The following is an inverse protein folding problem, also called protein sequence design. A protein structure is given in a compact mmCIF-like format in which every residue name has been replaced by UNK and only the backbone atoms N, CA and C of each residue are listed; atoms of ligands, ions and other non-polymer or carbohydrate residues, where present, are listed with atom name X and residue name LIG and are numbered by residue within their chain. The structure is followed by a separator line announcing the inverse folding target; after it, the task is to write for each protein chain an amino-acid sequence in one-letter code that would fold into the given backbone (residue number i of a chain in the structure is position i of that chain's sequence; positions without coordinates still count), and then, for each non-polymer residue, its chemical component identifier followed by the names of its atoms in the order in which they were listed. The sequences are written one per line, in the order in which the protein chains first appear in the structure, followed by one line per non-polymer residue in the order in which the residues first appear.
data_IF_325226883681
#
_entry.id   IF_325226883681
#
_cell.length_a   1.000
_cell.length_b   1.000
_cell.length_c   1.000
_cell.angle_alpha   90.00
_cell.angle_beta   90.00
_cell.angle_gamma   90.00
#
_symmetry.space_group_name_H-M   'P 1'
#
loop_
_entity.id
_entity.type
_entity.pdbx_description
1 polymer ?
#
# COMPACT_ATOMS: atom_id res chain seq x y z
N UNK A 1 -8.39 28.10 -20.97
CA UNK A 1 -7.39 27.19 -20.58
C UNK A 1 -7.79 27.02 -19.34
N UNK A 2 -8.61 27.80 -18.48
CA UNK A 2 -9.40 27.52 -17.28
C UNK A 2 -9.90 26.26 -17.19
N UNK A 3 -11.13 25.61 -18.14
CA UNK A 3 -11.90 24.84 -17.47
C UNK A 3 -11.31 23.41 -17.65
N UNK A 4 -10.59 23.35 -18.78
CA UNK A 4 -9.46 22.09 -18.62
C UNK A 4 -8.51 21.83 -17.62
N UNK A 5 -8.25 23.09 -17.02
CA UNK A 5 -6.96 22.86 -15.68
C UNK A 5 -7.49 22.11 -14.95
N UNK A 6 -9.07 22.75 -14.58
CA UNK A 6 -9.70 22.36 -13.49
C UNK A 6 -10.45 21.24 -13.59
N UNK A 7 -10.99 20.65 -14.72
CA UNK A 7 -11.48 19.27 -15.32
C UNK A 7 -10.26 18.08 -14.51
N UNK A 8 -9.22 18.92 -14.91
CA UNK A 8 -7.89 17.65 -14.77
C UNK A 8 -7.96 17.65 -13.64
N UNK A 9 -7.26 18.82 -12.84
CA UNK A 9 -7.52 18.59 -11.27
C UNK A 9 -8.47 17.73 -10.49
N UNK A 10 -9.66 17.59 -11.17
CA UNK A 10 -10.88 17.16 -10.29
C UNK A 10 -10.50 15.39 -10.81
N UNK A 11 -10.21 15.20 -12.22
CA UNK A 11 -9.88 13.82 -12.52
C UNK A 11 -8.88 12.60 -12.02
N UNK A 12 -7.29 13.84 -12.00
CA UNK A 12 -6.42 13.27 -11.27
C UNK A 12 -6.49 12.99 -9.95
N UNK A 13 -7.20 14.18 -9.44
CA UNK A 13 -7.78 14.35 -7.82
C UNK A 13 -7.92 12.84 -7.64
N UNK A 14 -9.45 13.15 -8.03
CA UNK A 14 -10.43 11.81 -7.28
C UNK A 14 -9.44 10.55 -8.02
N UNK A 15 -8.85 10.20 -8.39
CA UNK A 15 -7.90 8.98 -9.22
C UNK A 15 -6.62 8.86 -7.60
N UNK A 16 -6.39 10.01 -7.62
CA UNK A 16 -5.17 9.90 -6.83
C UNK A 16 -5.43 9.43 -5.29
N UNK A 17 -6.62 10.18 -4.64
CA UNK A 17 -7.30 9.82 -3.53
C UNK A 17 -7.61 8.51 -3.32
N UNK A 18 -8.26 7.83 -4.31
CA UNK A 18 -8.61 6.12 -4.67
C UNK A 18 -7.34 5.45 -4.51
N UNK A 19 -6.43 5.57 -5.16
CA UNK A 19 -5.27 4.70 -4.99
C UNK A 19 -3.98 5.42 -4.20
N UNK A 20 -4.26 6.55 -2.99
CA UNK A 20 -4.12 6.37 -1.88
C UNK A 20 -4.57 5.68 -0.81
N UNK A 21 -5.82 5.67 -0.69
CA UNK A 21 -6.80 4.81 0.30
C UNK A 21 -6.46 3.11 -0.12
N UNK A 22 -6.37 2.57 -1.42
CA UNK A 22 -5.49 1.42 -1.33
C UNK A 22 -4.21 1.24 -1.11
N UNK A 23 -3.09 2.23 -1.38
CA UNK A 23 -2.01 2.08 -0.46
C UNK A 23 -1.86 1.99 1.03
N UNK A 24 -2.77 3.17 1.60
CA UNK A 24 -3.12 2.82 3.13
C UNK A 24 -3.93 1.62 3.41
N UNK A 25 -4.03 1.06 3.20
CA UNK A 25 -4.83 -0.33 3.23
C UNK A 25 -4.04 -1.51 3.11
N UNK A 26 -2.58 -1.51 2.20
CA UNK A 26 -1.60 -2.20 1.35
C UNK A 26 -3.23 -3.07 0.42
N UNK A 27 -3.48 -3.18 -0.28
CA UNK A 27 -4.05 -3.49 -1.90
C UNK A 27 -3.80 -3.00 -2.75
N UNK A 28 -4.15 -3.68 -3.88
CA UNK A 28 -3.93 -3.03 -4.94
C UNK A 28 -5.53 -3.24 -5.35
N UNK A 29 -5.89 -2.53 -6.66
CA UNK A 29 -7.19 -2.11 -7.25
C UNK A 29 -8.07 -3.56 -7.44
N UNK A 30 -7.43 -4.54 -7.76
CA UNK A 30 -7.88 -6.31 -8.17
C UNK A 30 -8.29 -6.79 -6.55
N UNK A 31 -7.13 -6.68 -5.72
CA UNK A 31 -7.45 -6.82 -4.05
C UNK A 31 -8.83 -6.09 -3.54
N UNK A 32 -8.35 -5.06 -3.55
CA UNK A 32 -9.57 -4.28 -2.81
C UNK A 32 -11.31 -4.92 -3.51
N UNK A 33 -11.25 -5.09 -4.88
CA UNK A 33 -12.42 -6.07 -4.97
C UNK A 33 -13.13 -7.11 -4.25
N UNK A 34 -11.71 -7.95 -4.37
CA UNK A 34 -11.68 -9.36 -4.07
C UNK A 34 -12.00 -9.36 -2.28
N UNK A 35 -10.96 -8.70 -1.72
CA UNK A 35 -11.29 -8.37 0.11
C UNK A 35 -12.50 -7.50 0.37
N UNK A 36 -13.01 -6.80 -0.51
CA UNK A 36 -14.29 -6.83 -0.28
C UNK A 36 -15.61 -8.02 -0.74
N UNK A 37 -15.44 -8.67 -1.21
CA UNK A 37 -16.24 -10.15 -1.86
C UNK A 37 -15.90 -10.86 -0.78
N UNK A 38 -14.34 -11.40 -0.03
CA UNK A 38 -14.02 -11.77 1.24
C UNK A 38 -14.86 -11.37 2.46
N UNK A 39 -14.52 -10.41 2.52
CA UNK A 39 -14.97 -9.74 3.81
C UNK A 39 -16.69 -9.72 3.89
N UNK A 40 -17.38 -9.57 3.14
CA UNK A 40 -18.96 -10.28 2.60
C UNK A 40 -19.40 -11.49 3.09
N UNK A 41 -18.27 -12.84 2.73
CA UNK A 41 -18.33 -13.92 2.55
C UNK A 41 -18.28 -14.36 4.30
N UNK A 42 -16.81 -13.88 4.85
CA UNK A 42 -16.14 -14.53 5.67
C UNK A 42 -17.35 -13.77 7.09
N UNK A 43 -18.21 -12.56 6.78
CA UNK A 43 -18.99 -11.95 7.76
C UNK A 43 -20.41 -12.58 7.71
N UNK A 44 -21.02 -13.39 6.76
CA UNK A 44 -21.90 -13.99 6.42
C UNK A 44 -21.44 -15.82 6.88
N UNK A 45 -20.36 -16.07 7.45
CA UNK A 45 -19.82 -17.27 8.09
C UNK A 45 -19.31 -16.42 9.80
N UNK A 46 -19.82 -15.40 10.36
CA UNK A 46 -19.66 -15.31 11.72
C UNK A 46 -18.49 -14.60 11.87
N UNK A 47 -17.50 -14.65 10.81
CA UNK A 47 -15.53 -14.35 10.94
C UNK A 47 -15.18 -13.37 10.16
N UNK A 48 -14.38 -12.43 10.81
CA UNK A 48 -13.86 -11.80 10.25
C UNK A 48 -12.60 -11.41 8.82
N UNK A 49 -12.75 -10.94 8.33
CA UNK A 49 -11.97 -10.83 6.54
C UNK A 49 -10.64 -10.15 7.44
N UNK A 50 -9.37 -10.45 7.46
CA UNK A 50 -8.18 -9.42 7.95
C UNK A 50 -7.19 -9.59 6.09
N UNK A 51 -6.75 -8.05 5.79
CA UNK A 51 -6.02 -7.90 4.84
C UNK A 51 -4.91 -8.84 5.51
N UNK A 52 -3.86 -9.61 4.89
CA UNK A 52 -2.74 -10.39 5.48
C UNK A 52 -1.22 -9.21 4.92
N UNK A 53 -1.70 -8.44 3.91
CA UNK A 53 -1.16 -7.12 3.64
C UNK A 53 -1.12 -5.89 3.99
N UNK A 54 -1.67 -5.57 4.81
CA UNK A 54 -2.31 -4.60 5.97
C UNK A 54 -1.42 -4.33 6.83
N UNK A 55 -0.41 -3.61 6.72
CA UNK A 55 0.67 -4.14 8.26
C UNK A 55 0.04 -2.10 9.13
N UNK A 56 -0.63 -1.52 8.42
CA UNK A 56 -1.24 -0.56 9.06
C UNK A 56 -0.72 0.84 7.97
N UNK A 57 -1.56 1.95 8.11
CA UNK A 57 -1.41 3.06 7.25
C UNK A 57 -0.05 3.53 7.14
N UNK A 58 0.59 3.61 7.95
CA UNK A 58 2.46 4.16 7.74
C UNK A 58 2.94 3.02 7.62
N UNK A 59 3.04 2.21 7.99
CA UNK A 59 4.18 0.69 7.34
C UNK A 59 3.94 0.72 5.69
N UNK A 60 2.29 0.56 5.72
CA UNK A 60 2.08 0.79 4.03
C UNK A 60 2.62 1.94 2.93
N UNK A 61 2.53 2.88 3.80
CA UNK A 61 2.89 4.09 2.73
C UNK A 61 4.40 3.91 2.99
N UNK A 62 4.97 3.69 3.75
CA UNK A 62 6.49 3.94 4.08
C UNK A 62 6.93 2.62 2.62
N UNK A 63 6.55 1.87 2.68
CA UNK A 63 6.97 0.33 1.48
C UNK A 63 6.61 0.40 0.35
N UNK A 64 5.34 1.60 0.06
CA UNK A 64 4.88 1.46 -1.18
C UNK A 64 5.70 2.72 -1.27
N UNK A 65 6.94 3.57 -0.93
CA UNK A 65 7.48 4.80 -1.53
C UNK A 65 8.87 3.88 -1.22
N UNK A 66 8.95 2.82 -0.87
CA UNK A 66 10.52 2.61 -0.99
C UNK A 66 11.16 3.32 0.00
N UNK A 67 10.73 3.20 1.36
CA UNK A 67 11.50 4.67 2.71
C UNK A 67 11.58 3.98 3.45
N UNK A 68 12.79 2.66 2.97
CA UNK A 68 13.16 1.18 3.88
C UNK A 68 14.76 1.52 3.62
N UNK A 69 15.17 1.15 4.87
CA UNK A 69 16.69 0.63 4.75
C UNK A 69 17.93 2.21 4.27
N UNK A 70 16.66 3.26 5.17
CA UNK A 70 17.57 4.38 5.16
C UNK A 70 17.14 5.72 4.70
N UNK A 71 16.64 5.53 3.71
CA UNK A 71 16.05 6.11 2.45
C UNK A 71 15.14 7.48 2.89
N UNK A 72 16.12 8.43 1.90
CA UNK A 72 15.15 9.73 2.33
C UNK A 72 14.20 9.92 1.37
N UNK A 73 13.24 10.98 2.06
CA UNK A 73 11.98 11.41 0.80
C UNK A 73 12.41 12.07 0.06
N UNK A 74 13.23 13.44 0.24
CA UNK A 74 13.38 14.19 -0.51
C UNK A 74 14.02 13.67 -1.96
N UNK A 75 15.23 12.14 -1.59
CA UNK A 75 15.86 11.73 -2.95
C UNK A 75 15.37 10.93 -3.75
N UNK A 76 14.34 10.30 -3.05
CA UNK A 76 13.89 9.06 -3.06
C UNK A 76 12.36 9.07 -4.16
N UNK A 77 11.34 9.95 -3.35
CA UNK A 77 9.99 10.34 -3.46
C UNK A 77 9.86 11.34 -4.68
N UNK A 78 10.45 12.24 -4.40
CA UNK A 78 10.54 13.47 -5.25
C UNK A 78 11.22 13.66 -6.23
N UNK A 79 12.52 13.20 -6.45
CA UNK A 79 12.93 12.82 -7.89
C UNK A 79 13.16 11.58 -8.58
N UNK A 80 12.48 11.15 -9.96
CA UNK A 80 12.61 10.10 -10.15
C UNK A 80 14.16 9.17 -9.59
N UNK A 81 13.42 8.20 -9.24
CA UNK A 81 14.16 7.38 -8.47
C UNK A 81 14.17 6.23 -9.74
N UNK A 82 15.70 5.55 -9.67
CA UNK A 82 16.05 4.79 -10.30
C UNK A 82 16.18 3.38 -9.76
N UNK A 83 15.91 3.33 -8.18
CA UNK A 83 15.40 1.97 -7.59
C UNK A 83 15.10 1.12 -7.57
N UNK A 84 15.11 0.08 -7.48
CA UNK A 84 14.00 -1.31 -7.95
C UNK A 84 13.31 -1.12 -6.74
N UNK A 85 12.10 -1.65 -6.93
CA UNK A 85 11.11 -2.19 -5.79
C UNK A 85 11.54 -2.50 -5.06
N UNK A 86 11.76 -3.27 -3.52
CA UNK A 86 11.44 -4.46 -2.97
C UNK A 86 11.04 -5.65 -3.29
N UNK A 87 11.98 -6.65 -3.15
CA UNK A 87 11.41 -8.12 -3.55
C UNK A 87 11.46 -8.26 -4.54
N UNK A 88 10.69 -9.63 -5.16
CA UNK A 88 10.80 -10.21 -6.44
C UNK A 88 9.41 -9.70 -7.34
N UNK A 89 8.38 -9.52 -6.90
CA UNK A 89 6.50 -9.13 -7.36
C UNK A 89 6.37 -10.88 -7.32
N UNK A 90 6.70 -12.00 -7.17
CA UNK A 90 6.39 -13.05 -6.99
C UNK A 90 5.72 -13.49 -5.30
N UNK A 91 6.31 -12.67 -3.99
CA UNK A 91 6.18 -13.17 -3.27
C UNK A 91 6.45 -12.13 -1.80
N UNK A 92 5.18 -11.97 -1.41
CA UNK A 92 5.25 -10.73 -0.40
C UNK A 92 5.36 -11.06 1.26
N UNK A 93 5.55 -10.45 1.81
CA UNK A 93 5.70 -10.34 3.52
C UNK A 93 4.07 -10.32 3.56
N UNK A 94 3.85 -11.10 5.27
CA UNK A 94 2.53 -10.57 5.58
C UNK A 94 2.34 -10.37 7.13
N UNK A 95 1.43 -10.29 7.53
CA UNK A 95 1.75 -9.70 8.77
C UNK A 95 1.72 -11.23 10.17
N UNK A 96 1.13 -11.73 9.12
CA UNK A 96 1.37 -13.76 10.42
C UNK A 96 2.90 -13.55 10.18
N UNK A 97 3.50 -13.59 9.46
CA UNK A 97 5.44 -13.30 9.02
C UNK A 97 6.06 -12.44 9.84
N UNK A 98 5.62 -11.02 9.90
CA UNK A 98 5.91 -9.93 11.08
C UNK A 98 5.57 -10.42 12.49
N UNK A 99 5.18 -10.99 12.93
CA UNK A 99 5.29 -11.62 14.32
C UNK A 99 6.70 -12.47 14.91
N UNK A 100 7.07 -13.29 13.64
CA UNK A 100 8.20 -13.58 14.12
C UNK A 100 9.36 -13.19 13.94
N UNK A 101 9.26 -11.90 12.87
CA UNK A 101 10.50 -10.99 12.52
C UNK A 101 10.70 -9.87 13.57
N UNK A 102 9.75 -9.19 14.14
CA UNK A 102 9.87 -8.78 15.13
C UNK A 102 10.66 -8.59 16.63
N UNK A 103 11.51 -9.60 16.31
CA UNK A 103 12.44 -10.11 17.16
C UNK A 103 14.21 -9.07 16.98
N UNK A 104 13.91 -8.83 15.22
CA UNK A 104 15.47 -9.23 14.88
C UNK A 104 15.72 -8.37 13.82
N UNK A 105 15.34 -6.76 14.23
CA UNK A 105 16.00 -5.93 13.95
C UNK A 105 15.00 -4.61 13.14
N UNK A 106 14.96 -3.49 13.57
CA UNK A 106 14.10 -1.79 13.28
C UNK A 106 14.15 -1.40 11.84
N UNK A 107 14.61 -2.73 11.25
CA UNK A 107 14.73 -2.65 9.89
C UNK A 107 13.83 -3.73 8.77
N UNK A 108 12.95 -3.39 9.12
CA UNK A 108 11.80 -3.85 8.67
C UNK A 108 11.80 -3.64 6.69
N UNK A 109 11.95 -4.39 6.41
CA UNK A 109 11.98 -4.16 4.62
C UNK A 109 11.07 -3.49 3.80
#
# INVERSE_FOLDING_TARGET
MAIINVAVVFALGSLSIWHAKLIGRGETSIEAYINRAETKRLAALGKTYVNPYNFGKKKNWRLFLGLVRGRSWWRHVLLPSAHKPEGTGLTWHTVSTEGHLLGEDDDWP
#
